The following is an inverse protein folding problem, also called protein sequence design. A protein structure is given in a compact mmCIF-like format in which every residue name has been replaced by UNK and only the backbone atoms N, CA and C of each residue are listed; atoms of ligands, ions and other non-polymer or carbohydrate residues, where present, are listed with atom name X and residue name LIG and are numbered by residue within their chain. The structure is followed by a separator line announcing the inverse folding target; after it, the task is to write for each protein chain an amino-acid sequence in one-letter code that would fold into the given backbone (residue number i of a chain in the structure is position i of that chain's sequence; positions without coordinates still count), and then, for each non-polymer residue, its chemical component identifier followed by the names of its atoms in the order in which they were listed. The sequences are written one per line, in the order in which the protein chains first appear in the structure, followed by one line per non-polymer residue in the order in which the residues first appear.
data_IF_059164087176
#
_entry.id   IF_059164087176
#
_cell.length_a   1.000
_cell.length_b   1.000
_cell.length_c   1.000
_cell.angle_alpha   90.00
_cell.angle_beta   90.00
_cell.angle_gamma   90.00
#
_symmetry.space_group_name_H-M   'P 1'
#
loop_
_entity.id
_entity.type
_entity.pdbx_description
1 polymer ?
#
# COMPACT_ATOMS: atom_id res chain seq x y z
N UNK A 1 -11.18 9.61 7.05
CA UNK A 1 -9.69 9.78 6.63
C UNK A 1 -9.87 8.60 5.39
N UNK A 2 -8.92 8.46 4.34
CA UNK A 2 -9.38 7.53 3.30
C UNK A 2 -8.81 6.36 3.46
N UNK A 3 -9.08 5.23 3.31
CA UNK A 3 -8.90 4.10 3.48
C UNK A 3 -7.25 3.62 2.71
N UNK A 4 -6.72 4.42 2.22
CA UNK A 4 -5.27 4.04 1.41
C UNK A 4 -4.39 4.83 2.04
N UNK A 5 -4.97 5.80 3.22
CA UNK A 5 -3.70 6.53 3.71
C UNK A 5 -3.60 5.15 4.90
N UNK A 6 -4.52 4.34 5.72
CA UNK A 6 -4.25 3.82 6.56
C UNK A 6 -3.43 2.54 6.69
N UNK A 7 -4.08 2.15 5.10
CA UNK A 7 -3.09 0.86 4.63
C UNK A 7 -1.91 1.35 4.21
N UNK A 8 -1.41 2.72 3.72
CA UNK A 8 0.01 2.87 3.80
C UNK A 8 1.07 3.65 4.90
N UNK A 9 -0.34 3.50 6.07
CA UNK A 9 0.36 3.94 7.28
C UNK A 9 0.53 2.50 7.74
N UNK A 10 -0.21 1.83 7.81
CA UNK A 10 0.44 0.42 8.46
C UNK A 10 1.53 -0.38 7.89
N UNK A 11 1.68 -0.06 6.16
CA UNK A 11 3.11 -0.36 5.35
C UNK A 11 4.06 0.35 6.09
N UNK A 12 4.25 1.52 6.44
CA UNK A 12 5.30 2.56 6.85
C UNK A 12 5.58 2.13 8.36
N UNK A 13 4.47 1.71 9.27
CA UNK A 13 4.35 1.44 10.66
C UNK A 13 5.62 -0.55 10.59
N UNK A 14 5.33 -1.50 9.53
CA UNK A 14 5.67 -2.22 9.42
C UNK A 14 7.16 -2.38 8.79
N UNK A 15 7.56 -1.36 7.84
CA UNK A 15 9.13 -0.87 7.93
C UNK A 15 9.93 -0.51 8.60
N UNK A 16 9.21 0.53 9.60
CA UNK A 16 10.01 1.40 10.92
C UNK A 16 9.97 -0.02 11.64
N UNK A 17 9.23 -0.56 12.40
CA UNK A 17 9.18 -1.72 13.13
C UNK A 17 10.25 -2.81 12.79
N UNK A 18 10.14 -2.89 11.62
CA UNK A 18 11.44 -3.90 11.01
C UNK A 18 12.44 -3.10 11.29
N UNK A 19 12.97 -2.30 10.93
CA UNK A 19 14.21 -1.38 11.51
C UNK A 19 14.56 -0.89 12.91
N UNK A 20 13.43 -1.02 13.31
CA UNK A 20 13.82 -0.97 14.76
C UNK A 20 14.11 -2.24 15.44
N UNK A 21 13.78 -3.02 14.61
CA UNK A 21 13.86 -4.51 15.32
C UNK A 21 14.96 -5.17 14.94
N UNK A 22 15.84 -4.43 14.28
CA UNK A 22 16.78 -5.11 12.93
C UNK A 22 18.32 -4.20 14.33
N UNK A 23 18.17 -2.97 13.92
CA UNK A 23 18.60 -2.13 15.37
C UNK A 23 18.93 -2.70 16.87
N UNK A 24 18.03 -3.20 17.69
CA UNK A 24 18.08 -3.64 18.62
C UNK A 24 18.85 -4.43 18.48
N UNK A 25 18.50 -5.51 17.23
CA UNK A 25 19.38 -6.93 17.39
C UNK A 25 20.91 -6.71 17.48
N UNK A 26 21.30 -5.10 16.78
CA UNK A 26 22.85 -4.78 16.68
C UNK A 26 22.96 -4.14 18.23
N UNK A 27 22.11 -3.88 18.95
CA UNK A 27 22.36 -3.17 20.20
C UNK A 27 23.27 -4.11 21.24
N UNK A 28 24.24 -3.55 22.10
CA UNK A 28 24.55 -4.43 23.13
C UNK A 28 24.26 -3.59 24.48
N UNK A 29 24.18 -4.81 25.41
CA UNK A 29 23.56 -3.92 27.13
C UNK A 29 24.78 -3.31 27.32
N UNK A 30 23.94 -2.10 28.45
CA UNK A 30 24.86 -1.19 28.69
C UNK A 30 24.72 -0.94 30.45
N UNK A 31 25.43 0.02 30.94
CA UNK A 31 24.64 -0.41 32.24
C UNK A 31 23.28 0.14 32.52
N UNK A 32 22.88 -0.27 33.53
CA UNK A 32 21.46 0.11 33.98
C UNK A 32 20.12 -0.40 33.15
N UNK A 33 20.14 -1.21 32.00
CA UNK A 33 19.17 -1.25 30.72
C UNK A 33 19.42 -0.42 29.92
N UNK A 34 20.73 0.29 29.77
CA UNK A 34 21.13 0.91 28.48
C UNK A 34 21.23 0.21 27.28
N UNK A 35 20.74 0.68 25.96
CA UNK A 35 21.05 -0.22 24.99
C UNK A 35 22.70 0.75 24.20
N UNK A 36 23.60 0.24 23.89
CA UNK A 36 24.81 0.93 23.35
C UNK A 36 24.72 0.17 21.52
N UNK A 37 24.26 1.50 20.55
CA UNK A 37 24.93 1.05 19.46
C UNK A 37 25.71 1.16 18.78
N UNK A 38 26.98 0.01 18.50
CA UNK A 38 28.25 0.02 18.00
C UNK A 38 28.39 1.60 17.07
N UNK A 39 29.83 1.80 17.25
CA UNK A 39 30.43 2.88 16.66
C UNK A 39 29.59 2.79 14.85
N UNK A 40 30.64 1.40 14.49
CA UNK A 40 30.64 1.05 13.13
C UNK A 40 29.58 1.22 12.65
N UNK A 41 28.21 0.55 13.22
CA UNK A 41 26.53 0.90 12.90
C UNK A 41 26.56 2.33 13.05
N UNK A 42 26.74 2.91 13.76
CA UNK A 42 26.27 4.55 13.91
C UNK A 42 27.07 5.45 12.28
N UNK A 43 27.98 5.05 12.27
CA UNK A 43 29.27 5.77 11.11
C UNK A 43 28.43 5.20 9.74
N UNK A 44 28.33 3.97 9.91
CA UNK A 44 27.71 3.21 8.19
C UNK A 44 26.17 3.86 7.97
N UNK A 45 25.23 4.06 8.82
CA UNK A 45 24.14 4.71 8.54
C UNK A 45 23.91 5.85 9.08
N UNK A 46 24.94 6.67 9.53
CA UNK A 46 25.38 8.23 9.27
C UNK A 46 25.91 8.32 8.18
N UNK A 47 26.99 7.68 7.42
CA UNK A 47 27.31 7.96 6.24
C UNK A 47 26.23 8.12 5.11
N UNK A 48 25.07 6.96 5.17
CA UNK A 48 24.15 7.02 4.13
C UNK A 48 23.47 7.89 4.28
N UNK A 49 22.91 8.67 6.00
CA UNK A 49 21.98 9.78 5.78
C UNK A 49 22.90 10.81 5.16
N UNK A 50 24.12 11.07 4.93
CA UNK A 50 24.56 12.24 4.90
C UNK A 50 25.00 12.43 3.27
N UNK A 51 24.79 10.77 2.57
CA UNK A 51 24.88 10.48 1.40
C UNK A 51 24.15 10.94 0.32
N UNK A 52 24.06 11.76 -0.83
CA UNK A 52 22.42 11.78 -1.52
C UNK A 52 22.22 10.64 -1.94
N UNK A 53 21.25 10.05 -2.45
CA UNK A 53 20.78 8.93 -3.15
C UNK A 53 21.40 8.62 -4.48
N UNK A 54 21.39 9.45 -5.35
CA UNK A 54 22.46 9.66 -6.82
C UNK A 54 23.68 8.82 -6.12
N UNK A 55 24.24 9.17 -5.26
CA UNK A 55 25.84 8.71 -5.10
C UNK A 55 25.78 7.91 -4.12
N UNK A 56 25.31 7.21 -3.70
CA UNK A 56 24.72 6.27 -2.76
C UNK A 56 25.62 4.80 -3.86
N UNK A 57 25.80 3.50 -3.23
CA UNK A 57 26.37 2.69 -3.81
C UNK A 57 24.92 1.54 -4.29
N UNK A 58 25.06 0.69 -5.60
CA UNK A 58 24.11 -0.02 -5.62
C UNK A 58 23.51 -0.61 -4.80
N UNK A 59 24.25 -1.51 -4.20
CA UNK A 59 24.08 -2.40 -2.78
C UNK A 59 23.05 -1.34 -1.87
N UNK A 60 23.38 -0.39 -1.67
CA UNK A 60 22.49 0.17 -0.59
C UNK A 60 21.03 1.17 -1.40
N UNK A 61 21.51 1.53 -2.76
CA UNK A 61 20.07 1.28 -2.97
C UNK A 61 19.24 0.53 -3.65
N UNK A 62 19.18 -0.84 -3.74
CA UNK A 62 18.70 -1.63 -3.76
C UNK A 62 17.65 -1.79 -2.11
N UNK A 63 18.11 -1.18 -1.73
CA UNK A 63 17.35 -1.82 -0.22
C UNK A 63 16.37 -0.40 -0.22
N UNK A 64 16.57 0.69 -1.03
CA UNK A 64 15.97 1.55 -1.09
C UNK A 64 14.39 1.15 -2.21
N UNK A 65 15.33 0.90 -3.19
CA UNK A 65 14.61 0.74 -4.10
C UNK A 65 13.73 -0.58 -4.12
N UNK A 66 13.59 -1.53 -3.05
CA UNK A 66 12.91 -2.66 -2.63
C UNK A 66 11.70 -1.86 -1.39
N UNK A 67 11.86 -1.25 -0.65
CA UNK A 67 11.09 -0.44 -0.05
C UNK A 67 10.09 0.52 -0.76
N UNK A 68 10.70 1.34 -2.03
CA UNK A 68 9.70 1.72 -2.77
C UNK A 68 8.90 0.47 -3.70
N UNK A 69 9.20 0.09 -4.20
CA UNK A 69 8.39 -1.00 -5.02
C UNK A 69 7.47 -1.70 -4.08
N UNK A 70 7.41 -1.78 -2.38
CA UNK A 70 6.59 -2.10 -2.44
C UNK A 70 5.21 -1.32 -1.75
N UNK A 71 5.60 0.12 -1.77
CA UNK A 71 4.78 0.96 -1.62
C UNK A 71 3.87 1.64 -3.20
N UNK A 72 4.77 1.29 -4.16
CA UNK A 72 3.87 1.27 -5.74
C UNK A 72 3.69 0.26 -5.75
N UNK A 73 3.86 -0.86 -5.37
CA UNK A 73 2.55 -2.01 -5.43
C UNK A 73 1.37 -1.86 -4.92
N UNK A 74 1.03 -1.86 -3.74
CA UNK A 74 0.12 -1.10 -3.08
C UNK A 74 -0.92 0.00 -3.94
N UNK A 75 -0.28 0.78 -4.24
CA UNK A 75 -0.55 1.79 -4.62
C UNK A 75 -1.26 1.56 -6.36
N UNK A 76 -0.93 0.82 -6.66
CA UNK A 76 -0.97 0.20 -8.41
C UNK A 76 -2.16 -0.91 -8.26
N UNK A 77 -2.20 -1.61 -7.36
CA UNK A 77 -2.84 -2.14 -6.93
C UNK A 77 -4.72 -1.46 -6.74
N UNK A 78 -4.39 -0.94 -6.21
CA UNK A 78 -5.67 0.19 -5.72
C UNK A 78 -5.97 1.08 -6.92
N UNK A 79 -4.94 1.91 -8.12
CA UNK A 79 -5.33 2.53 -8.53
C UNK A 79 -6.02 1.18 -10.39
N UNK A 80 -5.50 0.02 -9.91
CA UNK A 80 -6.50 -1.01 -11.01
C UNK A 80 -7.66 -1.35 -10.56
N UNK A 81 -7.82 -1.57 -9.30
CA UNK A 81 -9.28 -1.33 -9.05
C UNK A 81 -10.15 -0.66 -9.17
N UNK A 82 -9.65 0.75 -8.68
CA UNK A 82 -10.45 2.14 -8.90
C UNK A 82 -11.16 1.96 -10.59
N UNK A 83 -9.75 1.58 -11.51
CA UNK A 83 -10.07 1.76 -12.50
C UNK A 83 -10.96 0.71 -13.27
N UNK A 84 -11.22 -0.05 -12.40
CA UNK A 84 -11.81 -1.26 -13.28
C UNK A 84 -13.44 -0.87 -12.73
N UNK A 85 -13.78 -0.80 -11.34
CA UNK A 85 -14.68 0.10 -10.64
C UNK A 85 -15.56 1.46 -11.97
N UNK A 86 -14.57 2.26 -11.94
CA UNK A 86 -15.15 3.55 -13.52
C UNK A 86 -15.49 3.08 -14.54
N UNK A 87 -14.58 1.39 -14.89
CA UNK A 87 -15.06 1.22 -16.40
C UNK A 87 -16.62 0.43 -16.17
N UNK A 88 -16.51 -0.08 -15.72
CA UNK A 88 -17.73 -0.71 -14.66
C UNK A 88 -19.08 0.15 -14.66
N UNK A 89 -18.88 1.19 -14.21
CA UNK A 89 -20.19 2.22 -13.96
C UNK A 89 -20.01 2.66 -15.06
N UNK A 90 -19.22 3.01 -16.47
CA UNK A 90 -19.54 3.42 -17.38
C UNK A 90 -20.55 2.66 -18.37
N UNK A 91 -19.89 1.36 -17.99
CA UNK A 91 -20.11 0.22 -18.96
C UNK A 91 -21.78 0.22 -18.73
N UNK A 92 -22.31 0.19 -17.56
CA UNK A 92 -23.55 0.33 -17.14
C UNK A 92 -24.65 1.63 -17.03
N UNK A 93 -23.88 2.85 -16.89
CA UNK A 93 -24.84 4.03 -17.55
C UNK A 93 -25.02 3.80 -18.84
N UNK A 94 -24.39 3.47 -20.05
CA UNK A 94 -24.50 3.35 -21.33
C UNK A 94 -25.68 2.24 -21.31
N UNK A 95 -25.68 0.89 -20.51
CA UNK A 95 -26.04 -0.08 -20.91
C UNK A 95 -28.00 0.39 -20.41
N UNK A 96 -27.92 1.41 -19.25
CA UNK A 96 -29.06 1.95 -18.50
C UNK A 96 -29.97 2.84 -19.67
N UNK A 97 -28.70 3.73 -20.43
CA UNK A 97 -29.33 4.18 -21.47
C UNK A 97 -30.07 3.68 -22.69
N UNK A 98 -29.75 2.31 -22.79
CA UNK A 98 -30.40 1.48 -24.09
C UNK A 98 -30.98 1.03 -23.30
N UNK A 99 -31.27 -0.05 -21.89
CA UNK A 99 -32.58 -0.54 -20.99
C UNK A 99 -33.18 0.55 -21.19
N UNK A 100 -33.68 2.00 -21.10
CA UNK A 100 -34.54 2.52 -21.23
C UNK A 100 -35.45 2.60 -21.84
N UNK A 101 -35.33 2.10 -23.64
CA UNK A 101 -35.61 2.12 -25.12
C UNK A 101 -36.60 0.84 -24.53
N UNK A 102 -36.36 -0.05 -23.71
CA UNK A 102 -36.92 -1.67 -23.51
C UNK A 102 -37.82 -1.81 -22.26
N UNK A 103 -38.80 -2.99 -22.81
CA UNK A 103 -39.66 -2.79 -21.91
C UNK A 103 -39.36 -3.22 -20.07
N UNK A 104 -40.38 -2.72 -19.14
CA UNK A 104 -39.72 -2.27 -17.76
C UNK A 104 -40.18 -3.55 -16.65
N UNK A 105 -40.96 -4.69 -16.94
CA UNK A 105 -40.98 -5.63 -16.43
C UNK A 105 -39.83 -6.65 -16.09
N UNK A 106 -38.96 -6.49 -17.31
CA UNK A 106 -37.76 -7.47 -16.81
C UNK A 106 -36.25 -6.51 -15.80
N UNK A 107 -36.54 -5.57 -15.53
CA UNK A 107 -35.52 -4.47 -14.68
C UNK A 107 -35.20 -4.91 -13.03
N UNK A 108 -36.42 -5.75 -12.93
CA UNK A 108 -36.27 -6.07 -11.46
C UNK A 108 -35.45 -6.99 -10.76
N UNK A 109 -34.87 -8.13 -11.69
CA UNK A 109 -34.70 -9.14 -11.48
C UNK A 109 -32.63 -8.80 -11.20
N UNK A 110 -32.10 -8.10 -12.38
CA UNK A 110 -30.55 -7.68 -11.92
C UNK A 110 -29.96 -6.52 -10.55
N UNK A 111 -31.06 -6.06 -10.43
CA UNK A 111 -30.43 -4.85 -9.63
C UNK A 111 -30.16 -5.76 -8.21
N UNK A 112 -30.74 -6.70 -7.79
CA UNK A 112 -30.48 -7.50 -6.94
C UNK A 112 -29.74 -8.27 -7.03
N UNK A 113 -28.63 -9.14 -7.76
CA UNK A 113 -27.44 -9.45 -7.75
C UNK A 113 -26.62 -8.34 -8.13
N UNK A 114 -26.44 -7.60 -8.37
CA UNK A 114 -25.73 -6.20 -8.42
C UNK A 114 -25.39 -5.43 -7.27
N UNK A 115 -26.62 -5.37 -6.26
CA UNK A 115 -25.91 -5.07 -4.96
C UNK A 115 -25.48 -5.85 -3.83
N UNK A 116 -25.87 -7.21 -4.38
CA UNK A 116 -24.97 -8.21 -3.33
C UNK A 116 -23.93 -8.41 -4.16
N UNK A 117 -23.35 -8.13 -5.19
CA UNK A 117 -21.92 -8.35 -5.81
C UNK A 117 -21.12 -6.87 -5.36
N UNK A 118 -21.78 -5.44 -5.34
CA UNK A 118 -21.00 -4.75 -4.75
C UNK A 118 -21.18 -4.62 -3.22
N UNK A 119 -21.86 -5.35 -2.70
CA UNK A 119 -21.31 -5.45 -1.05
C UNK A 119 -20.25 -6.12 -1.02
N UNK A 120 -20.50 -7.33 -1.47
CA UNK A 120 -19.11 -8.40 -1.45
C UNK A 120 -17.96 -8.18 -1.76
N UNK A 121 -17.50 -6.90 -2.65
CA UNK A 121 -16.73 -6.63 -2.92
C UNK A 121 -16.06 -5.07 -2.07
N UNK A 122 -16.84 -4.34 -1.29
CA UNK A 122 -16.74 -3.59 -0.47
C UNK A 122 -16.28 -4.32 0.85
N UNK A 123 -16.53 -5.67 1.17
CA UNK A 123 -16.38 -6.43 3.02
C UNK A 123 -15.12 -7.14 2.33
N UNK A 124 -14.52 -6.95 1.35
CA UNK A 124 -13.18 -7.52 1.46
C UNK A 124 -12.92 -9.25 0.88
N UNK A 125 -13.96 -9.83 0.46
CA UNK A 125 -13.46 -11.28 0.10
C UNK A 125 -13.49 -11.85 -1.44
#
# INVERSE_FOLDING_TARGET
MSELREQLADQEHERWSRWMRYLFTLCLPGRNGDLIIPVQSVKHWQGQIDTPYAELSEKEKDSDRKEADNTLQLVETKLTQHKAVVEAARGWRKMKQLTEDDDPENLWHWEAELMESLTALEDGE
#
